data_IF_275060305459
#
_entry.id   IF_275060305459
#
_cell.length_a   1.000
_cell.length_b   1.000
_cell.length_c   1.000
_cell.angle_alpha   90.00
_cell.angle_beta   90.00
_cell.angle_gamma   90.00
#
_symmetry.space_group_name_H-M   'P 1'
#
loop_
_entity.id
_entity.type
_entity.pdbx_description
1 polymer ?
#
# COMPACT_ATOMS: atom_id res chain seq x y z
N UNK A 1 -1.91 -7.41 27.36
CA UNK A 1 -2.35 -7.48 26.52
C UNK A 1 -1.76 -5.83 25.41
N UNK A 2 -1.22 -6.23 24.45
CA UNK A 2 -0.40 -4.84 23.89
C UNK A 2 -1.69 -4.01 22.72
N UNK A 3 -1.26 -2.98 23.34
CA UNK A 3 -2.03 -1.78 22.69
C UNK A 3 -1.23 -1.38 21.53
N UNK A 4 -2.05 -1.10 20.34
CA UNK A 4 -1.29 -0.44 18.86
C UNK A 4 -2.40 0.11 18.74
N UNK A 5 -1.26 1.58 17.95
CA UNK A 5 -2.31 2.72 17.02
C UNK A 5 -1.89 1.96 15.77
N UNK A 6 -2.76 2.43 14.76
CA UNK A 6 -2.16 2.03 13.65
C UNK A 6 -3.58 3.72 12.88
N UNK A 7 -2.34 4.47 12.42
CA UNK A 7 -2.88 5.78 11.47
C UNK A 7 -2.93 5.43 10.17
N UNK A 8 -4.37 5.57 9.52
CA UNK A 8 -4.53 5.30 8.21
C UNK A 8 -5.77 4.28 7.79
N UNK A 9 -7.24 4.41 7.34
CA UNK A 9 -8.27 3.22 7.10
C UNK A 9 -7.89 2.95 6.29
N UNK A 10 -6.91 3.14 4.88
CA UNK A 10 -6.77 2.34 3.36
C UNK A 10 -6.71 1.46 3.83
N UNK A 11 -6.53 0.02 2.84
CA UNK A 11 -5.89 -1.02 2.42
C UNK A 11 -5.05 -1.75 3.31
N UNK A 12 -3.64 -0.95 3.61
CA UNK A 12 -2.78 -1.31 4.74
C UNK A 12 -3.17 -1.46 6.20
N UNK A 13 -3.65 -0.30 6.72
CA UNK A 13 -3.96 -0.07 7.98
C UNK A 13 -5.22 -0.83 8.49
N UNK A 14 -6.24 -1.24 7.40
CA UNK A 14 -7.73 -2.23 7.54
C UNK A 14 -6.77 -3.49 8.10
N UNK A 15 -5.93 -3.78 7.10
CA UNK A 15 -5.07 -5.70 7.33
C UNK A 15 -4.70 -5.36 8.39
N UNK A 16 -3.24 -4.60 8.82
CA UNK A 16 -3.00 -3.99 10.01
C UNK A 16 -3.71 -4.34 11.13
N UNK A 17 -3.93 -3.75 11.27
CA UNK A 17 -5.81 -3.84 12.17
C UNK A 17 -6.41 -5.30 12.54
N UNK A 18 -6.71 -5.55 11.53
CA UNK A 18 -7.46 -6.95 11.17
C UNK A 18 -6.54 -7.92 12.03
N UNK A 19 -5.12 -8.42 11.43
CA UNK A 19 -4.26 -9.08 11.71
C UNK A 19 -3.60 -9.12 13.74
N UNK A 20 -3.92 -7.74 13.70
CA UNK A 20 -3.31 -7.12 15.33
C UNK A 20 -4.16 -7.55 16.01
N UNK A 21 -5.62 -7.63 15.67
CA UNK A 21 -6.72 -7.38 16.85
C UNK A 21 -7.10 -9.03 16.83
N UNK A 22 -6.93 -9.81 15.45
CA UNK A 22 -6.91 -11.03 15.93
C UNK A 22 -6.09 -12.04 16.36
N UNK A 23 -4.46 -11.47 16.57
CA UNK A 23 -3.63 -11.47 17.80
C UNK A 23 -3.52 -11.70 18.68
N UNK A 24 -5.01 -10.62 19.14
CA UNK A 24 -5.47 -10.71 20.89
C UNK A 24 -5.04 -9.20 21.54
N UNK A 25 -4.38 -8.25 20.20
CA UNK A 25 -4.30 -6.48 20.39
C UNK A 25 -4.80 -6.15 20.71
N UNK A 26 -5.24 -5.24 21.38
CA UNK A 26 -6.15 -3.87 21.46
C UNK A 26 -5.74 -2.86 20.79
N UNK A 27 -6.49 -3.02 19.35
CA UNK A 27 -6.41 -1.92 18.40
C UNK A 27 -6.67 -0.54 18.32
N UNK A 28 -6.17 1.01 18.44
CA UNK A 28 -6.86 1.91 18.10
C UNK A 28 -6.77 2.37 16.75
N UNK A 29 -7.12 2.09 15.53
CA UNK A 29 -7.49 2.56 14.25
C UNK A 29 -7.76 4.15 14.08
N UNK A 30 -7.08 4.72 13.51
CA UNK A 30 -7.40 6.18 13.36
C UNK A 30 -7.60 6.61 11.79
N UNK A 31 -8.58 7.34 10.92
CA UNK A 31 -8.91 7.51 9.93
C UNK A 31 -9.67 8.72 10.08
N UNK A 32 -8.42 9.65 9.38
CA UNK A 32 -9.51 11.16 9.55
C UNK A 32 -10.42 11.47 8.58
N UNK A 33 -10.69 10.64 8.24
CA UNK A 33 -12.13 10.80 6.91
C UNK A 33 -12.96 10.77 7.96
N UNK A 34 -14.41 11.42 8.04
CA UNK A 34 -14.61 12.78 7.03
C UNK A 34 -14.39 13.67 8.03
N UNK A 35 -13.13 13.86 8.64
CA UNK A 35 -13.18 15.02 9.31
C UNK A 35 -12.21 15.87 8.73
N UNK A 36 -11.26 15.14 7.72
CA UNK A 36 -9.87 16.17 6.70
C UNK A 36 -10.23 14.72 5.75
N UNK A 37 -11.03 15.20 4.57
CA UNK A 37 -10.78 14.52 3.34
C UNK A 37 -9.94 14.84 2.53
N UNK A 38 -9.09 13.81 1.87
CA UNK A 38 -8.12 13.82 0.23
C UNK A 38 -9.11 14.31 -1.02
N UNK A 39 -8.05 15.07 -1.76
CA UNK A 39 -8.81 15.17 -2.81
C UNK A 39 -9.26 14.27 -3.75
N UNK A 40 -8.97 12.87 -3.52
CA UNK A 40 -9.49 11.81 -4.32
C UNK A 40 -10.34 11.17 -3.23
N UNK A 41 -10.70 11.11 -1.98
CA UNK A 41 -11.50 9.94 -1.17
C UNK A 41 -12.97 10.61 -1.15
N UNK A 42 -14.05 10.63 -1.52
CA UNK A 42 -15.44 10.89 -1.82
C UNK A 42 -16.21 10.45 -0.24
N UNK A 43 -15.90 9.43 0.57
CA UNK A 43 -16.89 8.56 1.27
C UNK A 43 -15.76 8.72 3.00
N UNK A 44 -16.49 8.74 3.88
CA UNK A 44 -15.86 8.47 5.03
C UNK A 44 -15.45 6.68 5.63
N UNK A 45 -15.82 6.04 4.44
CA UNK A 45 -15.77 4.79 4.54
C UNK A 45 -13.96 4.37 4.50
N UNK A 46 -13.78 3.25 5.15
CA UNK A 46 -12.61 2.34 5.10
C UNK A 46 -12.52 1.66 4.37
N UNK A 47 -11.15 1.95 3.28
CA UNK A 47 -10.89 1.16 2.66
C UNK A 47 -11.53 1.39 0.90
N UNK A 48 -11.90 2.70 1.24
CA UNK A 48 -12.60 2.94 -0.37
C UNK A 48 -11.51 3.03 -1.39
N UNK A 49 -12.26 2.57 -2.90
CA UNK A 49 -11.17 2.33 -4.28
C UNK A 49 -11.26 3.54 -4.70
N UNK A 50 -10.08 4.50 -4.73
CA UNK A 50 -10.46 5.44 -5.26
C UNK A 50 -10.40 5.47 -7.03
N UNK A 51 -9.49 4.43 -7.68
CA UNK A 51 -9.23 4.59 -8.97
C UNK A 51 -9.82 3.05 -9.55
N UNK A 52 -9.26 2.55 -10.21
CA UNK A 52 -9.78 0.99 -10.89
C UNK A 52 -10.05 0.00 -9.90
N UNK A 53 -11.25 -0.55 -9.63
CA UNK A 53 -11.70 -1.17 -9.28
C UNK A 53 -11.45 -2.89 -9.46
N UNK A 54 -10.23 -2.71 -10.06
CA UNK A 54 -9.28 -4.02 -10.22
C UNK A 54 -8.31 -4.30 -9.67
N UNK A 55 -7.95 -5.20 -8.84
CA UNK A 55 -7.48 -5.86 -7.46
C UNK A 55 -5.80 -6.76 -8.55
N UNK A 56 -6.03 -6.67 -9.96
CA UNK A 56 -5.07 -7.36 -10.73
C UNK A 56 -5.59 -8.69 -11.29
N UNK A 57 -4.90 -9.14 -12.54
CA UNK A 57 -5.09 -10.07 -12.64
C UNK A 57 -5.53 -11.35 -11.60
N UNK A 58 -6.19 -12.36 -11.84
CA UNK A 58 -6.95 -13.83 -11.21
C UNK A 58 -6.09 -15.23 -11.53
N UNK A 59 -5.36 -14.65 -13.12
CA UNK A 59 -4.96 -15.94 -13.67
C UNK A 59 -3.80 -16.78 -12.60
N UNK A 60 -3.57 -17.79 -12.35
CA UNK A 60 -3.24 -18.70 -11.78
C UNK A 60 -1.26 -18.43 -12.21
N UNK A 61 -0.56 -18.72 -11.70
CA UNK A 61 1.00 -18.23 -12.08
C UNK A 61 1.35 -16.92 -12.30
N UNK A 62 0.60 -15.86 -12.19
CA UNK A 62 0.91 -14.30 -12.17
C UNK A 62 1.33 -14.05 -10.56
N UNK A 63 2.15 -12.75 -10.67
CA UNK A 63 2.54 -12.79 -9.32
C UNK A 63 1.46 -12.15 -8.63
N UNK A 64 0.61 -11.08 -9.46
CA UNK A 64 -1.02 -10.66 -8.27
C UNK A 64 -1.36 -11.78 -7.61
N UNK A 65 -1.67 -13.11 -8.48
CA UNK A 65 -2.43 -13.75 -8.20
C UNK A 65 -1.87 -14.76 -7.31
N UNK A 66 -0.34 -14.69 -7.07
CA UNK A 66 0.22 -15.69 -6.21
C UNK A 66 -0.01 -14.99 -4.58
N UNK A 67 0.28 -13.33 -4.66
CA UNK A 67 0.18 -12.61 -3.44
C UNK A 67 -1.57 -12.46 -2.67
N UNK A 68 -2.32 -12.43 -3.65
CA UNK A 68 -4.01 -12.99 -3.11
C UNK A 68 -3.51 -14.29 -2.58
N UNK A 69 -3.28 -15.33 -2.88
CA UNK A 69 -3.30 -16.90 -2.51
C UNK A 69 -2.45 -16.86 -1.16
N UNK A 70 -1.59 -16.15 -1.17
CA UNK A 70 -1.07 -15.29 0.56
C UNK A 70 -1.52 -14.86 1.51
N UNK A 71 -2.40 -13.94 0.87
CA UNK A 71 -3.34 -13.07 1.42
C UNK A 71 -4.33 -13.76 1.79
N UNK A 72 -5.01 -14.65 1.14
CA UNK A 72 -6.31 -15.74 1.80
C UNK A 72 -5.92 -16.29 2.79
N UNK A 73 -4.69 -17.33 2.83
CA UNK A 73 -3.99 -18.30 3.64
C UNK A 73 -3.53 -17.48 4.69
N UNK A 74 -3.38 -16.04 4.55
CA UNK A 74 -3.29 -15.16 5.85
C UNK A 74 -4.65 -14.54 6.57
N UNK A 75 -5.92 -15.04 5.89
CA UNK A 75 -6.69 -14.64 6.72
C UNK A 75 -7.24 -12.86 6.16
N UNK A 76 -6.50 -12.77 5.09
CA UNK A 76 -6.90 -11.35 4.63
C UNK A 76 -8.35 -10.98 4.82
N UNK A 77 -8.78 -9.56 5.90
CA UNK A 77 -10.28 -9.12 5.41
C UNK A 77 -10.33 -8.47 4.10
N UNK A 78 -9.59 -7.57 3.52
CA UNK A 78 -9.42 -6.80 1.81
C UNK A 78 -9.62 -8.27 1.13
N UNK A 79 -9.31 -9.32 1.28
CA UNK A 79 -9.68 -10.87 0.02
C UNK A 79 -10.89 -11.38 0.49
N UNK A 80 -11.04 -11.38 1.99
CA UNK A 80 -12.45 -11.53 2.12
C UNK A 80 -13.61 -10.74 1.44
N UNK A 81 -13.36 -9.69 1.71
CA UNK A 81 -14.28 -8.63 1.16
C UNK A 81 -14.46 -8.22 -0.21
N UNK A 82 -13.03 -8.90 -0.86
CA UNK A 82 -13.07 -8.82 -2.55
C UNK A 82 -13.94 -9.86 -3.28
N UNK A 83 -13.65 -11.14 -1.98
CA UNK A 83 -14.92 -12.26 -2.50
C UNK A 83 -16.39 -12.21 -2.55
N UNK A 84 -16.57 -11.39 -1.46
CA UNK A 84 -18.08 -11.23 -1.46
C UNK A 84 -18.62 -10.13 -2.06
N UNK A 85 -17.75 -9.11 -3.03
CA UNK A 85 -18.52 -8.08 -3.42
C UNK A 85 -17.75 -7.83 -5.11
N UNK A 86 -17.28 -9.27 -5.37
CA UNK A 86 -16.47 -9.73 -6.84
C UNK A 86 -17.86 -9.32 -7.94
N UNK A 87 -17.17 -8.41 -8.83
CA UNK A 87 -18.09 -8.31 -9.97
C UNK A 87 -17.39 -8.97 -11.97
N UNK A 88 -18.04 -9.40 -12.77
CA UNK A 88 -17.20 -10.25 -13.77
C UNK A 88 -16.23 -8.77 -14.77
N UNK A 89 -15.11 -9.02 -14.71
CA UNK A 89 -14.11 -8.48 -14.89
C UNK A 89 -12.90 -9.71 -15.90
N UNK A 90 -13.48 -10.53 -16.77
CA UNK A 90 -12.44 -11.05 -17.52
C UNK A 90 -11.46 -12.15 -16.33
N UNK A 91 -10.20 -11.92 -16.67
CA UNK A 91 -8.87 -12.36 -16.07
C UNK A 91 -8.83 -11.73 -14.58
N UNK A 92 -9.21 -10.13 -14.09
CA UNK A 92 -9.03 -9.69 -12.95
C UNK A 92 -9.79 -10.08 -12.17
N UNK A 93 -9.29 -9.92 -11.06
CA UNK A 93 -10.34 -9.52 -9.96
C UNK A 93 -10.71 -8.26 -9.86
N UNK A 94 -12.34 -7.76 -10.01
CA UNK A 94 -12.76 -6.60 -9.57
C UNK A 94 -14.15 -6.63 -8.85
N UNK A 95 -13.75 -5.79 -7.88
CA UNK A 95 -14.93 -5.51 -6.87
C UNK A 95 -16.12 -4.62 -7.07
N UNK A 96 -17.37 -4.33 -6.61
CA UNK A 96 -18.24 -3.52 -6.47
C UNK A 96 -17.25 -2.44 -5.40
N UNK A 97 -16.69 -1.08 -5.68
CA UNK A 97 -16.12 -0.20 -4.41
C UNK A 97 -16.69 -0.41 -3.52
N UNK A 98 -18.01 0.43 -3.65
CA UNK A 98 -19.27 0.49 -2.21
C UNK A 98 -19.44 -0.50 -1.70
N UNK A 99 -19.23 -2.14 -2.15
CA UNK A 99 -20.00 -3.06 -1.33
C UNK A 99 -19.13 -3.48 -0.84
N UNK A 100 -17.63 -3.30 -1.34
CA UNK A 100 -16.12 -4.15 -0.84
C UNK A 100 -15.50 -2.63 0.60
N UNK A 101 -16.01 -1.28 0.36
CA UNK A 101 -15.74 -0.59 1.43
C UNK A 101 -16.81 -0.58 2.58
N UNK A 102 -17.97 -1.05 2.25
CA UNK A 102 -19.24 -1.32 3.18
C UNK A 102 -18.51 -2.01 4.17
N UNK A 103 -18.36 -3.46 3.13
CA UNK A 103 -18.14 -4.58 4.03
C UNK A 103 -16.97 -4.85 4.92
N UNK A 104 -15.81 -3.78 4.30
CA UNK A 104 -14.56 -4.01 5.42
C UNK A 104 -14.86 -3.10 6.87
N UNK A 105 -15.69 -1.56 6.53
CA UNK A 105 -16.01 -0.62 7.42
C UNK A 105 -16.81 -1.66 8.47
N UNK A 106 -18.37 -2.03 8.19
CA UNK A 106 -18.88 -3.05 9.22
C UNK A 106 -18.22 -4.05 9.87
N UNK A 107 -17.14 -4.75 9.17
CA UNK A 107 -16.55 -5.97 9.75
C UNK A 107 -15.04 -5.35 10.90
N UNK A 108 -14.97 -4.42 10.42
CA UNK A 108 -13.96 -3.38 11.02
C UNK A 108 -14.72 -2.83 12.87
N UNK A 109 -15.72 -1.78 12.42
CA UNK A 109 -16.55 -1.26 13.48
C UNK A 109 -17.23 -2.61 14.71
N UNK A 110 -17.98 -3.90 14.39
CA UNK A 110 -18.09 -4.55 14.82
C UNK A 110 -17.02 -5.43 15.19
N UNK A 111 -15.57 -5.20 15.42
CA UNK A 111 -14.59 -6.49 15.99
C UNK A 111 -14.26 -5.83 17.20
N UNK A 112 -14.66 -6.99 18.09
CA UNK A 112 -13.86 -6.45 19.92
C UNK A 112 -12.78 -6.14 20.21
N UNK A 113 -12.35 -5.99 19.37
CA UNK A 113 -10.56 -5.42 19.65
C UNK A 113 -10.17 -4.28 19.32
N UNK A 114 -11.36 -3.48 18.16
CA UNK A 114 -10.37 -2.33 17.65
C UNK A 114 -11.63 -1.35 17.69
N UNK A 115 -10.96 -0.64 18.00
CA UNK A 115 -11.78 0.72 18.42
C UNK A 115 -11.19 1.62 17.46
N UNK A 116 -12.44 1.94 16.23
CA UNK A 116 -11.81 3.31 15.02
C UNK A 116 -12.82 4.61 15.40
N UNK A 117 -11.58 5.12 15.55
CA UNK A 117 -11.19 6.50 16.04
C UNK A 117 -11.25 7.69 14.63
N UNK A 118 -12.01 8.59 14.50
CA UNK A 118 -12.50 9.79 13.49
C UNK A 118 -11.53 10.94 13.96
N UNK A 119 -10.39 10.88 13.63
CA UNK A 119 -9.36 11.91 13.57
C UNK A 119 -8.00 11.92 12.75
N UNK A 120 -7.92 13.61 12.70
CA UNK A 120 -6.58 13.45 11.83
C UNK A 120 -4.99 13.30 13.08
N UNK A 121 -4.59 12.19 12.86
CA UNK A 121 -3.13 12.48 13.80
C UNK A 121 -2.00 12.87 12.83
N UNK A 122 -1.80 13.83 13.77
CA UNK A 122 -0.94 15.03 13.38
C UNK A 122 0.78 14.67 14.26
N UNK A 123 0.63 13.59 15.47
CA UNK A 123 2.25 13.96 15.58
C UNK A 123 2.26 12.02 15.94
N UNK A 124 3.34 11.65 16.31
CA UNK A 124 3.75 10.21 16.36
C UNK A 124 4.44 10.10 17.59
N UNK A 125 3.33 9.57 18.89
CA UNK A 125 3.76 8.94 19.99
C UNK A 125 4.77 8.30 20.01
N UNK A 126 6.97 8.35 20.58
CA UNK A 126 7.68 7.93 20.81
C UNK A 126 7.61 6.74 21.83
N UNK A 127 6.52 6.45 22.53
CA UNK A 127 6.54 5.80 23.51
C UNK A 127 5.40 4.49 23.31
N UNK A 128 4.73 4.70 22.23
CA UNK A 128 3.55 3.54 21.53
C UNK A 128 4.10 2.87 20.38
N UNK A 129 3.49 1.11 20.25
CA UNK A 129 3.54 0.56 18.91
C UNK A 129 2.62 1.61 18.18
N UNK A 130 2.84 1.56 17.19
CA UNK A 130 2.14 2.31 15.94
C UNK A 130 2.74 2.28 15.05
N UNK A 131 1.95 1.70 13.81
CA UNK A 131 1.72 1.53 12.65
C UNK A 131 0.76 2.66 12.04
N UNK A 132 2.57 2.89 10.79
CA UNK A 132 1.79 4.65 9.79
C UNK A 132 1.30 3.76 8.25
N UNK A 133 -0.07 4.21 8.53
CA UNK A 133 -0.66 3.47 6.98
C UNK A 133 -1.64 4.34 6.16
N UNK A 134 -0.82 5.64 5.99
CA UNK A 134 -1.84 6.70 5.49
C UNK A 134 -1.78 6.56 4.27
N UNK A 135 -1.08 5.86 3.55
CA UNK A 135 -1.58 6.11 2.03
C UNK A 135 -0.69 7.56 1.44
N UNK A 136 -0.82 6.97 -0.01
CA UNK A 136 -0.25 8.11 -1.04
C UNK A 136 -0.75 9.29 -0.85
N UNK A 137 -1.61 10.32 -0.64
CA UNK A 137 -2.54 11.23 0.31
C UNK A 137 -2.46 11.57 1.48
N UNK A 138 -0.94 11.47 2.02
CA UNK A 138 -0.88 11.48 4.06
C UNK A 138 -0.86 13.31 4.52
N UNK A 139 -1.57 13.30 5.08
CA UNK A 139 -1.67 14.87 5.14
C UNK A 139 -0.54 15.23 5.83
N UNK A 140 -0.49 16.81 5.76
CA UNK A 140 1.07 17.41 5.68
C UNK A 140 1.22 17.54 6.82
N UNK A 141 0.66 17.75 8.37
CA UNK A 141 1.24 17.71 9.32
C UNK A 141 1.46 16.14 9.31
N UNK A 142 0.68 15.01 9.16
CA UNK A 142 1.58 14.10 9.80
C UNK A 142 3.07 13.75 8.72
N UNK A 143 2.95 13.85 7.50
CA UNK A 143 3.82 14.51 6.75
C UNK A 143 5.25 14.76 6.91
N UNK A 144 5.31 16.43 7.77
CA UNK A 144 6.19 16.74 8.09
C UNK A 144 6.58 16.11 9.85
N UNK A 145 5.73 15.23 10.35
CA UNK A 145 6.05 14.54 11.30
C UNK A 145 6.68 13.10 11.16
N UNK A 146 6.47 12.69 10.38
CA UNK A 146 7.15 11.45 9.45
C UNK A 146 8.29 11.70 9.43
N UNK A 147 8.69 12.98 8.68
CA UNK A 147 9.91 13.74 8.01
C UNK A 147 11.11 13.48 9.26
N UNK A 148 10.50 14.21 10.07
CA UNK A 148 11.66 14.37 11.85
C UNK A 148 11.70 12.75 12.34
N UNK A 149 10.67 12.25 12.12
CA UNK A 149 10.75 10.73 12.90
C UNK A 149 12.14 10.17 12.34
N UNK A 150 11.71 10.23 10.51
CA UNK A 150 13.19 9.62 9.76
C UNK A 150 14.34 10.44 9.80
N UNK A 151 14.65 11.53 10.72
CA UNK A 151 15.86 12.32 10.48
C UNK A 151 15.94 12.91 9.08
N UNK A 152 15.08 12.66 7.82
CA UNK A 152 15.01 13.03 6.66
C UNK A 152 14.42 14.34 6.31
N UNK A 153 14.23 15.42 5.82
CA UNK A 153 14.28 15.96 4.97
C UNK A 153 13.59 16.25 3.91
N UNK A 154 13.58 14.56 2.91
CA UNK A 154 13.35 14.31 1.85
C UNK A 154 12.03 13.16 2.23
N UNK A 155 10.86 13.64 1.92
CA UNK A 155 9.57 12.56 1.34
C UNK A 155 8.77 12.80 0.50
N UNK A 156 9.38 12.20 -0.66
CA UNK A 156 8.36 12.34 -2.11
C UNK A 156 7.13 11.47 -2.33
N UNK A 157 6.27 12.33 -2.69
CA UNK A 157 5.08 11.35 -3.35
C UNK A 157 4.62 10.94 -4.31
N UNK A 158 5.67 11.68 -5.78
CA UNK A 158 5.39 11.65 -6.70
C UNK A 158 6.63 10.40 -7.15
N UNK A 159 6.27 9.60 -7.86
CA UNK A 159 7.04 8.36 -8.36
C UNK A 159 7.99 8.76 -9.71
N UNK A 160 9.30 8.93 -9.48
CA UNK A 160 9.77 8.49 -11.02
C UNK A 160 10.68 7.09 -11.85
N UNK A 161 9.71 6.70 -12.16
CA UNK A 161 10.08 5.45 -11.91
C UNK A 161 10.33 4.80 -13.65
N UNK A 162 11.83 4.47 -13.63
CA UNK A 162 12.46 4.09 -15.32
C UNK A 162 12.03 2.60 -15.01
N UNK A 163 11.78 1.82 -16.39
CA UNK A 163 11.27 0.45 -16.55
C UNK A 163 12.61 -0.30 -15.83
N UNK A 164 11.95 -1.45 -15.05
CA UNK A 164 13.06 -2.13 -14.18
C UNK A 164 13.15 -3.77 -15.34
N UNK A 165 14.00 -3.87 -15.90
CA UNK A 165 14.26 -5.15 -16.36
C UNK A 165 14.98 -6.09 -15.52
N UNK A 166 14.47 -7.48 -15.65
CA UNK A 166 15.47 -8.72 -15.45
C UNK A 166 16.67 -8.85 -15.34
N UNK A 167 17.78 -8.15 -14.98
CA UNK A 167 19.27 -9.07 -15.08
C UNK A 167 19.67 -9.51 -16.01
N UNK A 168 19.02 -11.13 -15.57
CA UNK A 168 19.40 -12.15 -16.70
C UNK A 168 18.80 -12.03 -18.14
N UNK A 169 17.55 -11.58 -18.46
CA UNK A 169 17.08 -10.92 -19.63
C UNK A 169 17.50 -10.22 -20.60
N UNK A 170 18.75 -9.48 -19.86
CA UNK A 170 19.77 -9.02 -20.68
C UNK A 170 20.92 -9.45 -21.80
N UNK A 171 21.00 -8.95 -22.78
CA UNK A 171 21.90 -9.73 -23.88
C UNK A 171 23.65 -9.18 -23.43
N UNK A 172 23.99 -9.76 -22.41
CA UNK A 172 25.29 -9.22 -22.39
C UNK A 172 26.76 -9.15 -23.37
N UNK A 173 26.44 -9.83 -24.55
CA UNK A 173 27.28 -9.79 -25.98
C UNK A 173 27.01 -8.47 -26.53
N UNK A 174 26.00 -7.58 -26.16
CA UNK A 174 26.02 -5.98 -26.80
C UNK A 174 25.98 -5.49 -25.21
N UNK A 175 25.56 -5.58 -24.27
CA UNK A 175 25.71 -4.51 -23.34
C UNK A 175 26.99 -4.87 -22.72
N UNK A 176 27.61 -3.51 -22.00
CA UNK A 176 29.18 -4.03 -20.73
C UNK A 176 28.66 -3.32 -19.85
N UNK A 177 29.49 -3.66 -18.51
CA UNK A 177 29.54 -2.80 -17.12
C UNK A 177 30.38 -1.62 -17.33
N UNK A 178 30.23 -0.73 -17.20
CA UNK A 178 31.50 0.25 -16.94
C UNK A 178 30.51 1.53 -15.72
N UNK A 179 31.42 2.08 -15.42
CA UNK A 179 31.10 3.67 -14.95
C UNK A 179 31.87 4.58 -15.70
N UNK A 180 31.30 5.72 -15.54
CA UNK A 180 31.67 6.89 -16.39
C UNK A 180 33.01 7.51 -15.85
N UNK A 181 33.58 7.45 -16.99
CA UNK A 181 35.26 7.79 -17.16
C UNK A 181 36.22 6.70 -15.51
N UNK A 182 36.01 5.62 -15.88
CA UNK A 182 36.32 4.89 -14.66
C UNK A 182 36.22 5.53 -12.85
N UNK A 183 35.68 6.18 -13.20
CA UNK A 183 35.03 7.13 -11.19
C UNK A 183 34.10 6.03 -10.68
N UNK A 184 34.25 4.55 -10.73
CA UNK A 184 33.32 3.77 -9.94
C UNK A 184 33.50 2.26 -10.42
N UNK A 185 32.80 1.41 -10.06
CA UNK A 185 32.57 0.23 -10.05
C UNK A 185 31.74 -0.64 -10.96
N UNK A 186 31.32 -1.83 -11.44
CA UNK A 186 30.59 -2.37 -12.18
C UNK A 186 29.07 -1.87 -11.86
N UNK A 187 28.68 -0.86 -11.95
CA UNK A 187 27.35 -0.36 -10.94
C UNK A 187 26.61 -0.47 -11.99
N UNK A 188 26.27 -0.05 -13.38
CA UNK A 188 26.05 -0.10 -14.16
C UNK A 188 26.03 -0.51 -15.38
N UNK A 189 25.21 -1.03 -16.51
CA UNK A 189 25.06 -1.71 -17.32
C UNK A 189 24.69 -0.94 -18.37
N UNK A 190 25.82 -0.76 -19.67
CA UNK A 190 25.61 0.60 -20.45
C UNK A 190 25.04 -0.66 -22.29
N UNK A 191 24.12 0.58 -22.03
CA UNK A 191 23.76 -0.64 -23.77
C UNK A 191 23.87 -0.05 -25.14
N UNK A 192 25.26 0.32 -25.55
CA UNK A 192 25.56 1.17 -26.92
C UNK A 192 24.51 1.26 -28.02
N UNK A 193 23.87 2.55 -28.37
CA UNK A 193 23.53 2.72 -29.53
C UNK A 193 24.14 3.47 -30.57
N UNK A 194 24.19 2.82 -31.95
CA UNK A 194 24.71 3.68 -32.72
C UNK A 194 23.13 4.72 -33.44
N UNK A 195 23.40 5.67 -34.10
CA UNK A 195 22.49 6.96 -34.82
C UNK A 195 21.41 6.46 -35.32
N UNK A 196 21.23 5.00 -35.86
CA UNK A 196 20.03 4.51 -35.91
C UNK A 196 19.29 4.05 -35.14
N UNK A 197 19.74 3.67 -33.90
CA UNK A 197 19.30 2.85 -33.17
C UNK A 197 18.76 3.97 -32.18
N UNK A 198 19.07 5.30 -31.98
CA UNK A 198 18.39 6.49 -31.31
C UNK A 198 17.79 7.06 -31.76
#
# INVERSE_FOLDING_TARGET
>A
MKKINIIGGGLAGIEAAWQAANSGAKVKLYEMRPVQNTPAHRTEKLAEIVCSNSLKTNEVGSAPYLLKEELRRGNSLAMEAAEKTKVPAGAALAVDRNKFADYITEKIENHPNIELIREEIKEISNDKITIVATGPLTSDALTYEIMKVTGDDQLYFYDAIAPIVAADSIDMSVAFKAARYGKGGDDYVNCPFNREQY
#
